data_IF_017337124961
#
_entry.id   IF_017337124961
#
_cell.length_a   1.000
_cell.length_b   1.000
_cell.length_c   1.000
_cell.angle_alpha   90.00
_cell.angle_beta   90.00
_cell.angle_gamma   90.00
#
_symmetry.space_group_name_H-M   'P 1'
#
loop_
_entity.id
_entity.type
_entity.pdbx_description
1 polymer ?
#
# COMPACT_ATOMS: atom_id res chain seq x y z
N UNK A 1 0.06 -25.47 -11.93
CA UNK A 1 0.39 -24.29 -12.58
C UNK A 1 0.02 -22.58 -11.68
N UNK A 2 1.65 -22.35 -11.94
CA UNK A 2 1.96 -21.43 -11.51
C UNK A 2 1.50 -19.86 -12.59
N UNK A 3 0.59 -19.04 -11.74
CA UNK A 3 -0.25 -18.06 -12.75
C UNK A 3 0.91 -17.08 -12.64
N UNK A 4 1.44 -16.94 -14.18
CA UNK A 4 2.67 -15.52 -14.19
C UNK A 4 1.75 -14.85 -13.84
N UNK A 5 1.96 -13.77 -13.01
CA UNK A 5 1.20 -12.69 -12.65
C UNK A 5 1.92 -11.40 -13.47
N UNK A 6 1.31 -10.75 -14.49
CA UNK A 6 1.86 -10.03 -15.52
C UNK A 6 1.93 -8.16 -14.76
N UNK A 7 0.63 -8.15 -14.41
CA UNK A 7 0.58 -6.51 -13.67
C UNK A 7 0.19 -6.89 -12.35
N UNK A 8 0.63 -6.47 -10.95
CA UNK A 8 0.66 -6.67 -9.61
C UNK A 8 -0.56 -5.57 -9.48
N UNK A 9 -0.90 -4.43 -10.11
CA UNK A 9 -2.06 -3.68 -9.79
C UNK A 9 -3.40 -4.31 -9.94
N UNK A 10 -2.99 -5.12 -10.99
CA UNK A 10 -4.49 -5.20 -12.05
C UNK A 10 -4.94 -6.54 -10.98
N UNK A 11 -3.45 -7.45 -10.98
CA UNK A 11 -4.02 -8.67 -9.63
C UNK A 11 -4.35 -8.22 -8.57
N UNK A 12 -3.97 -7.31 -7.72
CA UNK A 12 -4.63 -6.87 -6.86
C UNK A 12 -5.61 -6.53 -6.89
N UNK A 13 -5.85 -5.82 -7.93
CA UNK A 13 -7.44 -5.31 -8.38
C UNK A 13 -8.94 -6.30 -8.09
N UNK A 14 -8.08 -7.30 -8.70
CA UNK A 14 -9.04 -8.23 -9.41
C UNK A 14 -9.63 -8.17 -10.31
N UNK A 15 -8.55 -6.82 -11.34
CA UNK A 15 -9.02 -6.98 -12.69
C UNK A 15 -8.50 -8.20 -13.70
N UNK A 16 -9.91 -8.56 -14.34
CA UNK A 16 -9.73 -9.76 -15.64
C UNK A 16 -9.53 -9.22 -17.17
N UNK A 17 -8.98 -9.25 -17.69
CA UNK A 17 -8.23 -9.44 -18.61
C UNK A 17 -9.98 -9.17 -19.52
N UNK A 18 -9.64 -8.13 -20.54
CA UNK A 18 -11.08 -8.17 -21.07
C UNK A 18 -12.05 -7.28 -20.53
N UNK A 19 -11.69 -6.97 -18.87
CA UNK A 19 -12.90 -6.49 -18.74
C UNK A 19 -12.88 -4.49 -18.81
N UNK A 20 -14.04 -4.10 -18.47
CA UNK A 20 -14.00 -2.56 -18.59
C UNK A 20 -13.12 -1.95 -18.01
N UNK A 21 -12.15 -1.97 -16.79
CA UNK A 21 -10.98 -1.47 -16.20
C UNK A 21 -9.67 -2.22 -16.82
N UNK A 22 -9.95 -3.52 -17.57
CA UNK A 22 -8.67 -3.46 -18.05
C UNK A 22 -8.71 -2.83 -19.51
N UNK A 23 -9.47 -2.63 -20.15
CA UNK A 23 -9.60 -1.83 -21.30
C UNK A 23 -9.37 -0.19 -21.14
N UNK A 24 -9.73 -0.08 -19.93
CA UNK A 24 -9.62 1.28 -19.51
C UNK A 24 -7.97 1.86 -19.02
N UNK A 25 -7.11 0.66 -18.24
CA UNK A 25 -5.99 0.47 -17.81
C UNK A 25 -4.92 0.25 -19.32
N UNK A 26 -5.32 0.00 -20.52
CA UNK A 26 -4.97 -0.50 -21.43
C UNK A 26 -4.80 1.10 -22.21
N UNK A 27 -5.47 2.05 -22.17
CA UNK A 27 -5.54 3.34 -22.87
C UNK A 27 -4.23 3.95 -22.10
N UNK A 28 -3.59 3.37 -21.29
CA UNK A 28 -1.88 4.08 -20.09
C UNK A 28 -1.24 3.30 -20.19
N UNK A 29 -0.74 2.57 -21.37
CA UNK A 29 0.09 1.49 -21.42
C UNK A 29 1.50 1.96 -20.55
N UNK A 30 2.23 3.49 -20.86
CA UNK A 30 3.33 3.53 -19.89
C UNK A 30 3.06 3.75 -18.29
N UNK A 31 1.65 3.98 -17.84
CA UNK A 31 1.28 3.26 -16.92
C UNK A 31 1.45 2.58 -16.00
N UNK A 32 0.88 1.77 -16.85
CA UNK A 32 0.97 -0.29 -16.20
C UNK A 32 2.33 -0.49 -16.44
N UNK A 33 2.95 -0.13 -17.31
CA UNK A 33 4.51 -1.04 -17.46
C UNK A 33 5.22 -0.40 -16.12
N UNK A 34 5.10 1.01 -16.27
CA UNK A 34 6.23 1.90 -15.37
C UNK A 34 6.19 1.23 -14.15
N UNK A 35 4.65 1.19 -13.22
CA UNK A 35 4.09 0.67 -12.52
C UNK A 35 4.60 -0.58 -11.89
N UNK A 36 4.54 -1.67 -12.82
CA UNK A 36 5.24 -2.88 -12.48
C UNK A 36 6.78 -3.51 -12.58
N UNK A 37 7.66 -2.13 -13.67
CA UNK A 37 9.01 -1.99 -13.70
C UNK A 37 9.19 -1.29 -11.86
N UNK A 38 8.49 -0.40 -11.58
CA UNK A 38 8.37 -0.38 -10.33
C UNK A 38 8.40 -1.31 -9.07
N UNK A 39 7.53 -2.23 -9.17
CA UNK A 39 7.50 -3.53 -8.32
C UNK A 39 8.60 -4.08 -8.43
N UNK A 40 9.31 -4.61 -9.98
CA UNK A 40 10.09 -5.25 -9.54
C UNK A 40 11.43 -4.67 -9.53
N UNK A 41 11.58 -3.61 -9.75
CA UNK A 41 12.86 -2.89 -9.05
C UNK A 41 12.88 -2.76 -7.76
N UNK A 42 11.99 -2.97 -7.01
CA UNK A 42 11.73 -2.58 -5.61
C UNK A 42 11.97 -4.09 -4.99
N UNK A 43 11.34 -5.28 -5.68
CA UNK A 43 10.67 -6.60 -4.83
C UNK A 43 11.71 -7.49 -5.38
N UNK A 44 12.11 -7.64 -6.75
CA UNK A 44 12.85 -8.67 -7.54
C UNK A 44 13.90 -7.69 -8.42
N UNK A 45 14.79 -6.86 -7.35
CA UNK A 45 15.86 -6.05 -7.87
C UNK A 45 17.15 -7.01 -8.37
N UNK A 46 17.74 -7.20 -9.47
CA UNK A 46 19.07 -7.84 -10.50
C UNK A 46 19.92 -7.23 -9.19
N UNK A 47 20.27 -6.51 -8.49
CA UNK A 47 21.27 -5.70 -7.59
C UNK A 47 20.07 -5.49 -6.02
N UNK A 48 20.31 -6.78 -5.23
CA UNK A 48 19.23 -6.35 -3.80
C UNK A 48 20.17 -5.49 -2.76
N UNK A 49 21.16 -4.94 -3.02
CA UNK A 49 21.71 -4.21 -2.69
C UNK A 49 21.58 -4.76 -0.73
N UNK A 50 21.79 -3.90 0.65
CA UNK A 50 21.83 -4.55 1.28
C UNK A 50 20.15 -4.27 2.26
N UNK A 51 19.67 -3.91 1.64
CA UNK A 51 17.63 -4.10 2.00
C UNK A 51 17.39 -5.15 1.42
N UNK A 52 17.61 -6.42 2.67
CA UNK A 52 16.89 -7.88 2.57
C UNK A 52 15.29 -7.97 1.94
N UNK A 53 15.22 -9.30 0.88
CA UNK A 53 13.84 -9.62 0.36
C UNK A 53 13.08 -9.59 1.80
N UNK A 54 13.25 -10.33 3.03
CA UNK A 54 12.63 -10.10 4.13
C UNK A 54 12.40 -8.59 4.78
N UNK A 55 12.86 -7.74 4.51
CA UNK A 55 13.05 -6.41 5.41
C UNK A 55 11.97 -5.91 4.22
N UNK A 56 12.11 -5.99 2.61
CA UNK A 56 11.30 -5.12 2.08
C UNK A 56 9.63 -5.99 2.34
N UNK A 57 9.29 -7.42 2.19
CA UNK A 57 7.96 -7.69 2.53
C UNK A 57 7.72 -7.44 3.64
N UNK A 58 8.45 -7.39 4.68
CA UNK A 58 7.58 -6.86 6.42
C UNK A 58 7.47 -5.92 6.06
N UNK A 59 8.19 -4.44 5.79
CA UNK A 59 7.78 -2.97 5.62
C UNK A 59 6.10 -3.16 4.89
N UNK A 60 6.49 -3.70 3.69
CA UNK A 60 5.43 -3.95 2.46
C UNK A 60 4.11 -4.42 3.25
N UNK A 61 4.01 -5.72 3.99
CA UNK A 61 2.95 -6.02 5.04
C UNK A 61 2.45 -4.99 6.02
N UNK A 62 3.60 -4.28 6.51
CA UNK A 62 3.47 -3.30 7.57
C UNK A 62 2.17 -2.39 6.74
N UNK A 63 3.04 -1.56 5.84
CA UNK A 63 2.47 -0.57 5.44
C UNK A 63 1.12 -1.15 4.81
N UNK A 64 0.84 -1.77 4.13
CA UNK A 64 -0.16 -2.48 3.68
C UNK A 64 -1.44 -2.49 4.33
N UNK A 65 -0.66 -3.25 6.09
CA UNK A 65 -2.06 -3.21 6.97
C UNK A 65 -2.61 -2.05 7.62
N UNK A 66 -1.22 -0.97 7.46
CA UNK A 66 -1.61 0.57 7.68
C UNK A 66 -2.55 1.23 7.29
N UNK A 67 -2.99 1.24 5.83
CA UNK A 67 -3.62 1.38 4.76
C UNK A 67 -5.04 0.70 4.85
N UNK A 68 -5.32 -0.39 5.85
CA UNK A 68 -6.20 -1.32 5.72
C UNK A 68 -6.71 -1.74 4.47
N UNK A 69 -6.14 -2.02 4.02
CA UNK A 69 -6.86 -2.94 2.48
C UNK A 69 -5.73 -4.98 2.98
N UNK A 70 -6.90 -5.42 3.07
CA UNK A 70 -6.68 -6.57 3.36
C UNK A 70 -6.53 -7.52 2.33
N UNK A 71 -6.64 -7.72 1.87
CA UNK A 71 -6.35 -8.46 0.15
C UNK A 71 -4.71 -8.36 -0.24
N UNK A 72 -4.56 -6.71 -0.29
CA UNK A 72 -3.11 -6.12 -0.07
C UNK A 72 -1.99 -6.75 1.15
N UNK A 73 -2.76 -6.65 1.76
CA UNK A 73 -1.66 -7.25 3.02
C UNK A 73 -1.76 -8.52 3.23
N UNK A 74 -2.44 -9.56 2.71
CA UNK A 74 -2.45 -10.78 2.63
C UNK A 74 -1.39 -11.54 1.28
N UNK A 75 -1.54 -9.99 0.45
CA UNK A 75 -0.60 -10.74 -0.52
C UNK A 75 0.92 -10.21 -0.15
N UNK A 76 1.37 -9.01 0.21
CA UNK A 76 2.30 -9.15 1.23
C UNK A 76 2.91 -9.96 1.95
N UNK A 77 2.26 -10.40 3.21
CA UNK A 77 2.32 -11.74 4.11
C UNK A 77 2.34 -12.48 3.50
N UNK A 78 1.57 -13.21 2.63
CA UNK A 78 2.18 -14.72 2.02
C UNK A 78 3.45 -14.47 1.57
N UNK A 79 3.86 -13.48 0.67
CA UNK A 79 5.36 -13.45 0.18
C UNK A 79 6.45 -13.14 1.73
N UNK A 80 6.22 -12.73 2.74
CA UNK A 80 7.18 -12.88 4.01
C UNK A 80 7.43 -14.00 4.59
N UNK A 81 5.40 -14.95 4.46
CA UNK A 81 6.01 -16.23 4.97
C UNK A 81 6.75 -17.17 3.77
N UNK A 82 6.69 -17.07 2.83
CA UNK A 82 7.87 -17.79 1.54
C UNK A 82 8.91 -17.82 2.18
N UNK A 83 9.59 -16.88 3.12
CA UNK A 83 10.96 -16.65 3.15
C UNK A 83 11.05 -17.26 4.44
N UNK A 84 10.49 -17.70 5.21
CA UNK A 84 10.95 -18.64 6.43
C UNK A 84 10.82 -18.16 8.05
N UNK A 85 10.25 -16.67 8.28
CA UNK A 85 9.98 -16.12 9.21
C UNK A 85 9.04 -16.20 10.21
N UNK A 86 7.69 -16.89 10.42
CA UNK A 86 7.24 -16.89 11.03
C UNK A 86 7.12 -15.94 12.29
N UNK A 87 8.29 -16.06 13.26
CA UNK A 87 7.83 -14.85 14.28
C UNK A 87 8.01 -13.65 13.66
N UNK A 88 8.84 -13.04 12.59
CA UNK A 88 8.70 -12.35 12.07
C UNK A 88 7.58 -11.78 11.62
N UNK A 89 6.50 -12.44 11.11
CA UNK A 89 5.26 -12.49 10.72
C UNK A 89 4.41 -11.65 11.30
N UNK A 90 4.51 -12.68 12.55
CA UNK A 90 3.24 -12.25 13.74
C UNK A 90 3.86 -11.09 14.30
N UNK A 91 4.94 -10.92 14.55
CA UNK A 91 5.65 -9.66 14.89
C UNK A 91 5.07 -8.55 13.94
N UNK A 92 5.32 -8.84 13.05
CA UNK A 92 4.61 -7.43 11.96
C UNK A 92 2.90 -7.53 12.11
N UNK A 93 1.93 -7.99 12.04
CA UNK A 93 0.96 -8.18 12.36
C UNK A 93 0.51 -7.41 13.45
N UNK A 94 1.20 -8.23 14.55
CA UNK A 94 0.90 -7.02 15.96
C UNK A 94 1.12 -5.77 15.81
N UNK A 95 2.46 -5.30 14.96
CA UNK A 95 2.91 -4.10 15.02
C UNK A 95 1.67 -2.94 14.08
N UNK A 96 1.20 -3.72 12.93
CA UNK A 96 -0.05 -3.57 12.42
C UNK A 96 -1.09 -2.88 13.38
N UNK A 97 -1.67 -3.76 14.14
CA UNK A 97 -2.21 -3.64 15.12
C UNK A 97 -2.17 -2.89 16.09
N UNK A 98 -1.13 -2.26 16.53
CA UNK A 98 -0.50 -0.98 17.10
C UNK A 98 -0.48 0.17 16.18
N UNK A 99 0.05 -0.17 15.19
CA UNK A 99 0.17 1.22 14.44
C UNK A 99 -0.48 1.85 13.77
N UNK A 100 -1.87 1.30 13.50
CA UNK A 100 -3.03 1.81 12.56
C UNK A 100 -3.78 3.46 13.43
N UNK A 101 -3.44 4.14 12.78
CA UNK A 101 -4.22 5.23 13.51
C UNK A 101 -4.99 6.41 12.09
N UNK A 102 -5.58 7.44 12.15
CA UNK A 102 -5.46 8.71 11.06
C UNK A 102 -4.72 9.72 11.08
N UNK A 103 -4.35 9.99 9.69
CA UNK A 103 -3.94 11.15 9.21
C UNK A 103 -4.14 11.37 7.73
N UNK A 104 -3.37 12.32 7.43
CA UNK A 104 -1.67 13.36 7.69
C UNK A 104 -2.00 13.98 8.71
N UNK A 105 -0.92 13.69 9.80
CA UNK A 105 -1.19 14.80 11.27
C UNK A 105 0.66 14.98 11.04
N UNK A 106 0.82 16.11 11.78
CA UNK A 106 2.06 16.40 12.12
C UNK A 106 2.22 18.11 11.68
N UNK A 107 3.19 18.54 12.09
CA UNK A 107 3.60 20.35 12.02
C UNK A 107 4.19 20.65 10.83
N UNK A 108 3.87 21.79 10.75
CA UNK A 108 4.72 22.71 9.55
C UNK A 108 5.96 23.81 10.35
N UNK A 109 6.50 24.12 9.76
CA UNK A 109 7.74 24.98 10.00
C UNK A 109 6.63 26.40 10.49
N UNK A 110 7.24 27.00 11.45
CA UNK A 110 6.75 28.60 11.59
C UNK A 110 6.15 29.13 10.73
N UNK A 111 5.20 29.41 10.65
CA UNK A 111 4.42 30.19 9.36
C UNK A 111 2.63 30.49 8.85
N UNK A 112 2.62 30.42 8.28
CA UNK A 112 0.56 30.84 8.19
C UNK A 112 -0.30 29.24 8.16
N UNK A 113 1.08 28.53 7.57
CA UNK A 113 0.17 26.85 7.66
C UNK A 113 0.44 26.29 9.24
N UNK A 114 0.88 26.57 10.26
CA UNK A 114 1.21 26.10 11.29
C UNK A 114 -0.17 26.03 11.87
N UNK A 115 -1.69 26.76 11.24
CA UNK A 115 -3.10 26.36 11.52
C UNK A 115 -3.38 25.26 11.13
N UNK A 116 -2.90 24.68 10.14
CA UNK A 116 -3.17 22.86 9.82
C UNK A 116 -2.59 21.88 10.92
N UNK A 117 -1.69 22.67 11.72
CA UNK A 117 -1.04 21.42 12.33
C UNK A 117 -2.04 20.42 13.11
N UNK A 118 -1.94 18.81 13.29
CA UNK A 118 -2.67 17.81 13.74
C UNK A 118 -1.26 17.37 14.79
N UNK A 119 -2.07 17.21 15.70
CA UNK A 119 -0.74 16.46 16.61
C UNK A 119 -1.29 14.75 16.79
N UNK A 120 -0.81 14.01 16.37
CA UNK A 120 -0.91 12.14 16.74
C UNK A 120 0.37 11.61 16.90
N UNK A 121 0.06 10.29 16.73
CA UNK A 121 0.94 9.68 17.80
C UNK A 121 2.68 9.52 17.04
N UNK A 122 3.27 9.08 17.95
CA UNK A 122 5.00 9.05 17.06
C UNK A 122 5.23 7.66 17.96
N UNK A 123 4.36 6.62 16.35
CA UNK A 123 4.87 5.46 16.73
C UNK A 123 6.04 4.92 17.18
N UNK A 124 6.43 3.87 17.80
CA UNK A 124 7.30 3.31 18.00
C UNK A 124 7.42 1.82 18.45
N UNK A 125 8.19 1.05 17.60
CA UNK A 125 7.98 -0.47 17.71
C UNK A 125 8.02 -1.04 19.08
N UNK A 126 7.18 -1.94 19.65
CA UNK A 126 7.14 -2.45 21.07
C UNK A 126 8.67 -3.26 21.83
N UNK A 127 8.84 -2.89 22.60
CA UNK A 127 10.37 -3.34 22.88
C UNK A 127 10.11 -4.94 22.90
N UNK A 128 9.01 -5.79 23.55
CA UNK A 128 9.09 -7.03 23.13
C UNK A 128 8.90 -7.34 21.65
N UNK A 129 8.50 -6.53 20.57
CA UNK A 129 8.65 -7.07 19.21
C UNK A 129 10.63 -6.41 18.65
N UNK A 130 11.11 -5.50 19.64
CA UNK A 130 12.18 -4.76 18.83
C UNK A 130 13.26 -6.18 19.35
N UNK A 131 12.85 -7.17 20.13
CA UNK A 131 13.64 -8.09 20.25
C UNK A 131 14.02 -9.33 19.09
N UNK A 132 12.59 -9.55 18.77
CA UNK A 132 12.12 -10.49 17.40
C UNK A 132 12.65 -9.62 16.01
N UNK A 133 12.50 -8.44 15.81
CA UNK A 133 12.54 -8.32 14.61
C UNK A 133 14.01 -7.45 14.50
N UNK A 134 14.88 -7.27 15.62
CA UNK A 134 15.80 -6.56 15.44
C UNK A 134 15.97 -4.97 15.31
N UNK A 135 17.01 -4.39 15.69
CA UNK A 135 17.00 -3.03 15.58
C UNK A 135 16.91 -2.17 14.38
N UNK A 136 17.36 -2.65 13.56
CA UNK A 136 17.24 -2.48 11.98
C UNK A 136 16.08 -2.70 11.21
N UNK A 137 15.18 -3.37 10.97
CA UNK A 137 13.93 -3.78 10.88
C UNK A 137 12.93 -2.77 11.46
N UNK A 138 13.07 -2.99 13.42
CA UNK A 138 12.68 -2.01 13.80
C UNK A 138 12.22 -0.41 13.60
N UNK A 139 13.54 -0.11 13.48
CA UNK A 139 13.85 1.48 12.99
C UNK A 139 13.22 1.31 11.35
N UNK A 140 13.19 0.52 10.61
CA UNK A 140 12.47 1.23 9.29
C UNK A 140 10.84 1.12 9.33
N UNK A 141 10.49 0.28 10.50
CA UNK A 141 8.91 0.22 10.55
C UNK A 141 8.56 1.42 10.67
N UNK A 142 9.27 2.16 11.89
CA UNK A 142 9.06 3.57 12.79
C UNK A 142 9.15 4.48 11.27
N UNK A 143 10.15 4.41 10.54
CA UNK A 143 10.41 5.03 9.51
C UNK A 143 9.20 5.39 8.14
N UNK A 144 8.57 3.66 8.21
CA UNK A 144 7.18 3.61 7.26
C UNK A 144 6.07 3.85 8.24
N UNK A 145 5.96 4.10 9.20
CA UNK A 145 5.15 4.85 10.03
C UNK A 145 4.95 6.30 9.64
N UNK A 146 5.89 7.21 9.67
CA UNK A 146 6.55 8.15 9.85
C UNK A 146 5.96 9.13 8.26
N UNK A 147 6.47 8.10 7.50
CA UNK A 147 6.33 8.55 5.83
C UNK A 147 4.66 8.27 5.25
N UNK A 148 3.91 7.24 6.55
CA UNK A 148 2.43 7.08 6.07
C UNK A 148 1.41 7.92 6.27
N UNK A 149 1.80 8.54 8.15
CA UNK A 149 0.77 9.14 8.78
C UNK A 149 1.33 10.60 8.86
N UNK A 150 2.78 10.87 9.01
CA UNK A 150 3.11 11.86 9.08
C UNK A 150 4.81 12.70 8.56
N UNK A 151 4.15 12.34 7.37
CA UNK A 151 5.52 12.42 6.20
C UNK A 151 6.29 13.87 6.41
N UNK A 152 5.31 15.16 6.81
CA UNK A 152 5.93 16.36 7.31
C UNK A 152 6.92 16.59 8.17
N UNK A 153 6.69 15.37 9.06
CA UNK A 153 7.90 15.53 10.21
C UNK A 153 8.87 14.94 9.85
N UNK A 154 9.33 14.25 8.63
CA UNK A 154 10.69 13.87 8.05
C UNK A 154 11.61 15.03 8.60
N UNK A 155 12.49 14.31 9.54
CA UNK A 155 13.78 15.42 9.78
C UNK A 155 15.08 14.86 9.73
N UNK A 156 16.32 15.10 9.21
CA UNK A 156 17.51 15.19 9.52
C UNK A 156 17.82 14.11 10.66
N UNK A 157 17.46 14.48 12.14
CA UNK A 157 17.17 13.65 13.47
C UNK A 157 16.23 12.15 12.92
N UNK A 158 14.90 12.52 12.60
CA UNK A 158 14.52 10.94 12.05
C UNK A 158 15.20 9.99 10.99
N UNK A 159 16.05 10.70 10.04
CA UNK A 159 17.04 9.63 9.28
C UNK A 159 17.99 9.52 10.04
N UNK A 160 18.52 9.93 11.02
CA UNK A 160 19.83 9.56 11.91
C UNK A 160 19.02 8.46 12.80
N UNK A 161 17.89 8.62 13.37
CA UNK A 161 17.83 6.65 14.08
C UNK A 161 17.63 5.45 13.16
N UNK A 162 17.55 5.89 11.46
CA UNK A 162 17.74 4.46 11.03
C UNK A 162 19.62 4.59 10.48
N UNK A 163 20.19 5.43 10.66
CA UNK A 163 21.67 5.72 10.68
C UNK A 163 22.42 4.84 11.87
N UNK A 164 21.72 5.09 13.06
CA UNK A 164 22.26 4.44 14.38
C UNK A 164 21.85 3.20 14.68
N UNK A 165 20.57 2.77 14.04
CA UNK A 165 20.62 1.52 13.24
C UNK A 165 20.81 0.67 12.35
N UNK A 166 21.57 0.60 11.72
CA UNK A 166 22.90 0.26 10.70
C UNK A 166 21.90 0.64 9.51
N UNK A 167 20.71 1.25 8.90
CA UNK A 167 21.13 1.20 7.49
C UNK A 167 21.55 2.34 6.96
N UNK A 168 22.48 1.92 5.71
CA UNK A 168 22.79 3.05 5.30
C UNK A 168 22.28 3.69 4.46
N UNK A 169 23.44 5.25 3.69
CA UNK A 169 22.19 6.07 2.60
C UNK A 169 21.74 5.71 1.77
N UNK A 170 21.96 4.65 1.26
CA UNK A 170 22.11 4.25 0.01
C UNK A 170 20.31 3.28 0.67
N UNK A 171 20.34 2.65 1.63
CA UNK A 171 19.70 1.45 1.98
C UNK A 171 17.80 2.91 2.59
N UNK A 172 18.37 3.74 3.17
CA UNK A 172 17.44 4.63 3.71
C UNK A 172 16.95 5.04 2.42
N UNK A 173 17.39 5.30 1.15
CA UNK A 173 16.76 5.90 0.04
C UNK A 173 16.00 4.88 -0.50
N UNK A 174 16.23 3.48 -0.42
CA UNK A 174 15.80 2.21 -0.99
C UNK A 174 14.60 2.27 -0.23
N UNK A 175 14.43 2.37 1.33
CA UNK A 175 13.69 1.92 1.79
C UNK A 175 11.85 3.27 1.47
N UNK A 176 12.52 3.80 1.43
CA UNK A 176 12.01 5.41 1.62
C UNK A 176 10.63 5.37 0.11
N UNK A 177 11.25 4.89 -1.16
CA UNK A 177 11.18 4.49 -2.15
C UNK A 177 10.08 3.09 -2.47
N UNK A 178 10.38 2.67 -1.59
CA UNK A 178 9.66 1.12 -1.20
C UNK A 178 8.20 1.28 -0.56
N UNK A 179 8.22 2.44 0.54
CA UNK A 179 7.35 3.26 1.51
C UNK A 179 6.20 4.01 0.51
N UNK A 180 7.00 4.58 -0.44
CA UNK A 180 6.33 5.75 -1.07
C UNK A 180 5.41 4.83 -2.49
N UNK A 181 6.24 3.75 -2.67
CA UNK A 181 5.29 3.13 -3.90
C UNK A 181 4.23 2.49 -3.14
N UNK A 182 4.47 1.65 -2.18
CA UNK A 182 3.59 0.63 -1.46
C UNK A 182 2.42 1.69 -1.19
N UNK A 183 2.39 2.87 -1.31
CA UNK A 183 1.69 4.29 -0.72
C UNK A 183 0.24 4.59 -2.07
N UNK A 184 1.26 4.65 -2.96
CA UNK A 184 0.75 4.76 -4.18
C UNK A 184 -0.03 3.69 -4.80
N UNK A 185 0.87 2.50 -4.64
CA UNK A 185 0.05 1.30 -5.36
C UNK A 185 -1.01 1.21 -4.69
N UNK A 186 -1.30 0.48 -3.43
CA UNK A 186 -2.22 0.59 -2.47
C UNK A 186 -3.41 1.68 -2.63
N UNK A 187 -3.09 3.12 -2.78
CA UNK A 187 -4.14 4.03 -3.14
C UNK A 187 -4.78 3.62 -4.86
N UNK A 188 -3.54 3.30 -5.57
CA UNK A 188 -4.06 2.87 -7.15
C UNK A 188 -5.28 1.72 -6.97
N UNK A 189 -4.86 0.33 -6.34
CA UNK A 189 -5.56 -0.58 -6.27
C UNK A 189 -6.90 -0.12 -5.72
N UNK A 190 -7.04 0.78 -4.18
CA UNK A 190 -8.26 0.88 -3.51
C UNK A 190 -9.11 1.43 -3.91
N UNK A 191 -8.85 2.48 -5.11
CA UNK A 191 -9.11 3.33 -6.40
C UNK A 191 -9.91 2.74 -7.49
N UNK A 192 -9.12 1.51 -7.71
CA UNK A 192 -10.19 0.62 -9.08
C UNK A 192 -10.93 -0.27 -8.72
N UNK A 193 -10.58 -0.64 -7.70
CA UNK A 193 -11.76 -1.92 -7.06
C UNK A 193 -12.97 -1.23 -6.46
N UNK A 194 -12.92 0.08 -5.68
CA UNK A 194 -14.32 1.13 -5.83
C UNK A 194 -15.02 1.41 -7.57
N UNK A 195 -14.30 1.47 -8.12
CA UNK A 195 -14.52 1.77 -9.80
C UNK A 195 -15.49 0.36 -9.85
N UNK A 196 -14.54 -0.98 -9.80
CA UNK A 196 -15.22 -2.08 -10.34
C UNK A 196 -16.74 -1.95 -9.14
N UNK A 197 -16.67 -2.05 -7.99
CA UNK A 197 -18.11 -1.36 -6.89
C UNK A 197 -18.89 -1.19 -7.74
N UNK A 198 -18.89 0.04 -7.99
CA UNK A 198 -19.89 0.98 -8.58
C UNK A 198 -20.37 0.86 -9.96
N UNK A 199 -19.30 -0.34 -10.63
CA UNK A 199 -19.85 -0.24 -12.38
C UNK A 199 -20.68 -1.80 -11.67
N UNK A 200 -20.67 -2.65 -11.33
CA UNK A 200 -21.39 -3.39 -10.82
C UNK A 200 -23.27 -3.41 -10.50
N UNK A 201 -22.99 -2.18 -9.85
CA UNK A 201 -24.30 -1.42 -8.79
C UNK A 201 -25.09 -0.85 -9.92
N UNK A 202 -24.38 -0.18 -11.45
CA UNK A 202 -25.29 -0.15 -11.97
C UNK A 202 -25.92 -0.97 -13.10
N UNK A 203 -25.16 -2.03 -13.06
CA UNK A 203 -25.68 -2.82 -14.49
C UNK A 203 -27.38 -3.52 -13.53
N UNK A 204 -27.42 -2.89 -12.70
CA UNK A 204 -29.23 -3.49 -11.73
C UNK A 204 -30.35 -2.74 -12.40
N UNK A 205 -29.87 -1.09 -12.12
CA UNK A 205 -30.69 0.28 -12.63
C UNK A 205 -31.14 0.04 -13.96
N UNK A 206 -30.57 -0.94 -14.82
CA UNK A 206 -30.99 -0.55 -16.00
C UNK A 206 -32.37 -1.48 -16.27
N UNK A 207 -32.44 -2.52 -15.22
CA UNK A 207 -33.91 -3.32 -15.93
C UNK A 207 -35.41 -2.72 -15.47
N UNK A 208 -35.20 -1.92 -14.85
CA UNK A 208 -36.38 -0.73 -13.78
C UNK A 208 -37.01 0.16 -15.24
N UNK A 209 -35.86 -0.13 -15.88
CA UNK A 209 -36.41 1.40 -17.09
C UNK A 209 -36.91 1.24 -17.88
N UNK A 210 -37.25 -0.58 -18.32
CA UNK A 210 -38.04 -1.73 -19.56
C UNK A 210 -39.21 -1.77 -19.04
N UNK A 211 -39.33 -1.85 -17.95
CA UNK A 211 -40.93 -2.22 -17.41
C UNK A 211 -41.71 -1.02 -17.82
N UNK A 212 -41.82 0.11 -17.71
CA UNK A 212 -42.75 1.50 -17.62
C UNK A 212 -43.05 2.02 -19.23
N UNK A 213 -41.85 1.10 -20.41
CA UNK A 213 -42.24 1.95 -21.69
C UNK A 213 -43.56 0.57 -22.50
N UNK A 214 -43.77 -0.63 -21.65
CA UNK A 214 -44.79 -1.16 -22.02
C UNK A 214 -45.98 -0.64 -21.85
N UNK A 215 -46.18 -0.55 -21.09
CA UNK A 215 -47.95 0.37 -20.76
C UNK A 215 -48.78 0.92 -21.46
N UNK A 216 -47.80 2.02 -21.89
CA UNK A 216 -48.01 3.12 -22.45
C UNK A 216 -48.50 2.91 -24.12
N UNK A 217 -48.67 1.69 -24.94
CA UNK A 217 -49.03 1.24 -26.34
C UNK A 217 -49.97 0.86 -26.83
N UNK A 218 -50.70 0.70 -25.39
CA UNK A 218 -51.80 -0.30 -25.20
C UNK A 218 -53.45 0.75 -25.70
N UNK A 219 -53.14 1.72 -26.95
CA UNK A 219 -54.03 2.60 -26.99
C UNK A 219 -55.48 1.36 -27.29
N UNK A 220 -56.40 0.77 -26.99
CA UNK A 220 -57.85 0.30 -26.80
C UNK A 220 -59.06 1.30 -26.18
N UNK A 221 -59.37 2.02 -27.52
CA UNK A 221 -60.89 2.59 -27.46
C UNK A 221 -61.83 2.45 -26.06
#
# INVERSE_FOLDING_TARGET
MSIIISDIIDHLAGIQPGSSLDRLRDQRPQARENAQKSYLALFEPEFPGDVTALERYAVATFVAGLHRQPHVTDFYAANLQTLGSPEIAAAIEAEIAQGVTEGPYGRYPPGPLTVEDVVGPDYQVSADHKESLGARLAAGLEHAHLLVFRPRDASPAALQKLLDAGWSTTDIVTLSQLVSFLSFQIRVVAGLRTLAGASSVQTTDAEFTQIFTGVLASGAV
#
